data_IF_174872362468
#
_entry.id   IF_174872362468
#
_cell.length_a   1.000
_cell.length_b   1.000
_cell.length_c   1.000
_cell.angle_alpha   90.00
_cell.angle_beta   90.00
_cell.angle_gamma   90.00
#
_symmetry.space_group_name_H-M   'P 1'
#
loop_
_entity.id
_entity.type
_entity.pdbx_description
1 polymer ?
#
# COMPACT_ATOMS: atom_id res chain seq x y z
N UNK A 1 3.55 3.92 -21.47
CA UNK A 1 2.96 4.65 -20.69
C UNK A 1 1.92 5.06 -20.73
N UNK A 2 1.67 5.78 -21.45
CA UNK A 2 0.37 7.21 -21.27
C UNK A 2 -0.65 6.25 -21.30
N UNK A 3 -0.57 5.37 -22.32
CA UNK A 3 -2.12 4.41 -22.74
C UNK A 3 -2.35 3.98 -21.86
N UNK A 4 -1.75 2.97 -20.64
CA UNK A 4 -2.52 3.03 -19.12
C UNK A 4 -2.56 3.35 -18.47
N UNK A 5 -3.24 5.34 -18.23
CA UNK A 5 -3.30 5.95 -17.41
C UNK A 5 -4.34 6.34 -17.27
N UNK A 6 -5.30 5.48 -16.07
CA UNK A 6 -6.73 5.91 -15.82
C UNK A 6 -6.48 7.33 -14.94
N UNK A 7 -8.01 7.93 -15.25
CA UNK A 7 -8.45 8.91 -14.39
C UNK A 7 -9.42 8.88 -13.32
N UNK A 8 -9.71 8.40 -12.41
CA UNK A 8 -10.59 7.67 -11.57
C UNK A 8 -11.67 9.19 -11.36
N UNK A 9 -10.73 10.54 -11.17
CA UNK A 9 -11.46 11.62 -10.80
C UNK A 9 -11.83 11.89 -9.12
N UNK A 10 -11.08 11.09 -8.92
CA UNK A 10 -10.74 11.40 -7.22
C UNK A 10 -9.55 12.48 -6.96
N UNK A 11 -9.72 13.35 -5.86
CA UNK A 11 -8.86 14.00 -5.19
C UNK A 11 -9.04 13.53 -3.84
N UNK A 12 -7.63 13.82 -3.33
CA UNK A 12 -7.30 13.97 -2.04
C UNK A 12 -6.89 14.87 -1.43
N UNK A 13 -7.33 15.59 -0.60
CA UNK A 13 -7.67 16.90 0.26
C UNK A 13 -7.06 16.93 2.05
N UNK A 14 -6.41 17.44 2.31
CA UNK A 14 -6.73 18.04 4.01
C UNK A 14 -7.69 18.37 4.68
N UNK A 15 -7.89 17.20 5.60
CA UNK A 15 -9.51 18.28 6.31
C UNK A 15 -9.51 19.28 6.98
N UNK A 16 -10.83 20.56 6.48
CA UNK A 16 -10.85 21.22 6.95
C UNK A 16 -11.68 21.88 8.07
N UNK A 17 -12.01 20.73 8.31
CA UNK A 17 -13.22 20.63 9.50
C UNK A 17 -13.04 19.26 10.66
N UNK A 18 -12.77 19.06 11.82
CA UNK A 18 -12.71 18.13 12.61
C UNK A 18 -13.97 17.10 12.95
N UNK A 19 -13.78 16.37 13.78
CA UNK A 19 -14.94 15.63 13.54
C UNK A 19 -16.26 16.33 14.73
N UNK A 20 -15.70 17.16 15.78
CA UNK A 20 -16.70 18.21 16.55
C UNK A 20 -16.77 19.62 15.59
N UNK A 21 -16.71 19.08 14.32
CA UNK A 21 -17.34 20.61 13.37
C UNK A 21 -16.09 21.99 13.55
N UNK A 22 -15.00 22.23 14.12
CA UNK A 22 -14.31 23.27 14.24
C UNK A 22 -12.83 22.97 12.98
N UNK A 23 -12.86 24.08 12.70
CA UNK A 23 -11.38 24.48 11.69
C UNK A 23 -10.16 23.80 11.78
N UNK A 24 -9.78 23.16 11.20
CA UNK A 24 -8.57 22.47 11.12
C UNK A 24 -7.88 22.36 10.27
N UNK A 25 -6.45 22.28 10.28
CA UNK A 25 -5.86 22.12 9.08
C UNK A 25 -5.30 20.82 8.40
N UNK A 26 -6.61 19.83 8.95
CA UNK A 26 -6.12 17.89 8.89
C UNK A 26 -5.00 17.44 9.19
N UNK A 27 -4.12 18.34 9.81
CA UNK A 27 -3.29 17.42 10.61
C UNK A 27 -3.33 17.44 12.20
N UNK A 28 -3.21 16.53 12.38
CA UNK A 28 -2.92 16.33 14.19
C UNK A 28 -1.16 16.08 14.43
N UNK A 29 -1.04 16.14 15.27
CA UNK A 29 0.19 15.49 16.40
C UNK A 29 0.04 15.21 18.05
N UNK A 30 0.62 14.34 17.86
CA UNK A 30 0.57 13.87 18.99
C UNK A 30 2.08 13.25 19.64
N UNK A 31 2.03 13.76 20.67
CA UNK A 31 3.61 13.32 21.61
C UNK A 31 2.93 11.64 22.41
N UNK A 32 4.36 11.05 22.33
CA UNK A 32 4.81 9.76 22.62
C UNK A 32 5.52 9.58 23.36
N UNK A 33 5.58 8.37 24.20
CA UNK A 33 7.21 8.09 24.46
C UNK A 33 7.25 6.84 23.55
N UNK A 34 6.47 6.14 23.15
CA UNK A 34 6.84 5.28 21.87
C UNK A 34 7.79 5.95 21.50
N UNK A 35 9.07 5.04 20.82
CA UNK A 35 10.48 5.61 20.35
C UNK A 35 9.78 5.04 19.08
N UNK A 36 9.39 3.97 18.50
CA UNK A 36 8.45 3.44 17.13
C UNK A 36 6.93 2.27 17.78
N UNK A 37 7.29 1.76 16.80
CA UNK A 37 5.81 0.23 16.50
C UNK A 37 6.31 -0.41 15.74
N UNK A 38 6.37 -1.67 16.04
CA UNK A 38 6.82 -3.18 15.43
C UNK A 38 5.66 -3.54 14.60
N UNK A 39 5.71 -3.20 13.38
CA UNK A 39 4.82 -3.68 11.96
C UNK A 39 4.63 -5.20 12.42
N UNK A 40 5.70 -6.22 12.16
CA UNK A 40 5.58 -7.34 12.51
C UNK A 40 4.81 -7.38 13.89
N UNK A 41 4.26 -7.26 15.45
CA UNK A 41 3.58 -7.69 16.00
C UNK A 41 1.90 -7.20 15.86
N UNK A 42 1.28 -8.30 16.54
CA UNK A 42 0.25 -8.13 15.71
C UNK A 42 -0.50 -6.97 16.82
N UNK A 43 0.03 -6.62 17.98
CA UNK A 43 -0.66 -5.74 18.71
C UNK A 43 0.09 -4.29 18.20
N UNK A 44 1.33 -4.09 18.48
CA UNK A 44 1.98 -2.87 17.81
C UNK A 44 1.41 -1.90 16.89
N UNK A 45 1.35 -3.38 15.84
CA UNK A 45 0.72 -3.01 13.96
C UNK A 45 -0.27 -2.02 14.38
N UNK A 46 -1.09 -1.87 15.77
CA UNK A 46 -2.46 -1.03 15.40
C UNK A 46 -2.15 -0.58 16.90
N UNK A 47 -1.22 -0.45 17.51
CA UNK A 47 -1.08 0.06 18.85
C UNK A 47 -1.24 2.02 18.89
N UNK A 48 -0.76 2.58 17.47
CA UNK A 48 -0.47 3.77 17.52
C UNK A 48 -2.22 4.61 16.84
N UNK A 49 -2.58 3.21 16.38
CA UNK A 49 -4.08 4.04 16.25
C UNK A 49 -5.47 3.80 17.42
N UNK A 50 -4.39 4.16 18.55
CA UNK A 50 -5.08 4.55 19.86
C UNK A 50 -4.37 4.92 20.83
N UNK A 51 -5.25 6.36 21.53
CA UNK A 51 -4.68 7.05 22.28
C UNK A 51 -4.50 5.81 23.74
N UNK A 52 -5.10 5.22 23.47
CA UNK A 52 -5.02 4.59 25.46
C UNK A 52 -3.50 3.73 24.77
N UNK A 53 -3.16 3.68 23.98
CA UNK A 53 -1.88 2.97 23.73
C UNK A 53 -0.49 3.79 23.70
N UNK A 54 -0.85 4.95 23.51
CA UNK A 54 0.17 5.92 23.46
C UNK A 54 0.31 6.90 21.87
N UNK A 55 -0.39 6.36 20.94
CA UNK A 55 -0.79 6.84 19.56
C UNK A 55 -2.48 7.88 19.90
N UNK A 56 -3.02 7.79 18.71
CA UNK A 56 -4.21 8.93 18.37
C UNK A 56 -5.28 7.51 17.79
N UNK A 57 -6.40 8.27 18.40
CA UNK A 57 -7.59 7.22 17.95
C UNK A 57 -8.11 7.90 16.55
N UNK A 58 -8.80 7.57 15.47
CA UNK A 58 -8.99 7.40 13.73
C UNK A 58 -9.99 9.15 14.22
N UNK A 59 -10.06 9.42 13.33
CA UNK A 59 -11.31 10.39 13.32
C UNK A 59 -12.46 9.06 12.26
N UNK A 60 -13.40 9.21 12.60
CA UNK A 60 -14.62 8.70 11.83
C UNK A 60 -14.27 8.33 10.22
N UNK A 61 -13.85 6.75 10.02
CA UNK A 61 -13.59 6.17 8.84
C UNK A 61 -14.59 6.79 7.61
N UNK A 62 -15.79 6.55 8.01
CA UNK A 62 -16.89 6.87 7.00
C UNK A 62 -16.59 8.48 6.47
N UNK A 63 -15.96 9.26 7.30
CA UNK A 63 -16.04 10.67 6.79
C UNK A 63 -14.41 10.93 6.35
N UNK A 64 -13.86 10.15 7.11
CA UNK A 64 -12.10 10.76 6.64
C UNK A 64 -11.41 9.62 6.52
N UNK A 65 -10.27 9.86 5.54
CA UNK A 65 -9.24 8.73 5.37
C UNK A 65 -8.32 9.18 6.30
N UNK A 66 -8.31 8.08 7.17
CA UNK A 66 -7.33 8.35 8.47
C UNK A 66 -5.79 8.00 7.81
N UNK A 67 -4.58 8.72 8.29
CA UNK A 67 -3.16 8.57 7.91
C UNK A 67 -2.66 8.38 9.17
N UNK A 68 -1.66 7.61 9.64
CA UNK A 68 -0.60 7.49 11.14
C UNK A 68 0.35 7.38 10.45
N UNK A 69 1.57 8.84 10.51
CA UNK A 69 2.65 8.51 9.96
C UNK A 69 3.62 8.27 11.82
N UNK A 70 4.57 7.36 11.52
CA UNK A 70 5.07 7.18 12.66
C UNK A 70 6.52 6.48 12.30
N UNK A 71 7.33 6.30 13.34
CA UNK A 71 8.73 5.54 13.12
C UNK A 71 8.22 4.16 13.07
N UNK A 72 8.26 3.08 12.26
CA UNK A 72 7.89 1.77 11.76
C UNK A 72 9.26 1.15 12.20
N UNK A 73 9.51 -0.56 12.62
CA UNK A 73 10.26 -1.01 13.10
C UNK A 73 9.71 -2.70 12.21
N UNK A 74 10.59 -3.68 12.59
CA UNK A 74 10.39 -4.99 12.10
C UNK A 74 11.14 -5.65 13.02
N UNK A 75 10.59 -6.66 13.57
CA UNK A 75 11.32 -7.54 14.66
C UNK A 75 11.07 -9.26 14.02
N UNK A 76 10.58 -9.11 12.51
CA UNK A 76 10.36 -10.39 12.03
C UNK A 76 11.25 -10.94 11.32
N UNK A 77 12.25 -9.87 11.08
CA UNK A 77 13.59 -10.35 9.58
C UNK A 77 13.45 -10.44 9.03
N UNK A 78 11.78 -9.98 8.28
CA UNK A 78 10.91 -10.36 7.10
C UNK A 78 11.50 -8.96 5.95
N UNK A 79 11.96 -8.18 6.23
CA UNK A 79 12.26 -6.77 5.43
C UNK A 79 12.04 -5.56 6.11
N UNK A 80 11.67 -4.65 5.54
CA UNK A 80 11.61 -3.49 5.71
C UNK A 80 10.16 -2.89 5.51
N UNK A 81 9.02 -2.94 6.90
CA UNK A 81 7.33 -1.87 6.42
C UNK A 81 7.77 -0.48 6.12
N UNK A 82 7.30 -0.42 4.87
CA UNK A 82 7.28 1.01 4.60
C UNK A 82 6.02 1.88 4.95
N UNK A 83 4.80 0.93 4.96
CA UNK A 83 3.74 1.28 5.15
C UNK A 83 2.44 0.21 5.03
N UNK A 84 1.72 0.19 5.62
CA UNK A 84 0.68 -0.89 5.74
C UNK A 84 -0.84 -0.05 5.35
N UNK A 85 -2.09 -0.59 4.78
CA UNK A 85 -3.35 -0.68 4.59
C UNK A 85 -4.19 -1.58 5.19
N UNK A 86 -5.18 -1.44 5.33
CA UNK A 86 -6.44 -2.95 5.66
C UNK A 86 -6.88 -2.45 4.03
N UNK A 87 -7.27 -3.56 3.60
CA UNK A 87 -8.30 -3.86 2.53
C UNK A 87 -9.80 -3.14 3.14
N UNK A 88 -10.70 -3.04 2.20
CA UNK A 88 -12.17 -2.47 2.48
C UNK A 88 -13.11 -3.65 2.94
N UNK A 89 -13.95 -3.05 3.68
CA UNK A 89 -14.56 -4.32 4.30
C UNK A 89 -14.51 -4.84 5.60
N UNK A 90 -13.81 -3.32 6.06
CA UNK A 90 -13.01 -4.64 7.99
C UNK A 90 -14.60 -4.37 8.72
N UNK A 91 -14.93 -5.16 9.31
CA UNK A 91 -16.27 -5.49 10.47
C UNK A 91 -16.06 -3.86 11.35
N UNK A 92 -17.20 -3.43 11.54
CA UNK A 92 -17.60 -2.62 12.13
C UNK A 92 -16.59 -2.22 13.88
N UNK A 93 -17.12 -3.31 14.15
CA UNK A 93 -15.36 -3.46 15.56
C UNK A 93 -14.40 -2.79 15.54
N UNK A 94 -13.83 -3.65 14.25
CA UNK A 94 -12.56 -2.92 13.72
C UNK A 94 -12.56 -1.56 12.63
N UNK A 95 -13.49 -0.86 12.15
CA UNK A 95 -13.27 -0.11 11.76
C UNK A 95 -12.22 1.41 12.15
N UNK A 96 -12.17 0.81 13.50
CA UNK A 96 -11.00 1.79 14.06
C UNK A 96 -9.44 1.65 12.91
N UNK A 97 -9.33 0.61 12.69
CA UNK A 97 -8.08 0.05 12.24
C UNK A 97 -7.91 1.33 10.81
N UNK A 98 -9.01 1.04 10.10
CA UNK A 98 -9.22 1.59 9.02
C UNK A 98 -8.32 3.04 8.60
N UNK A 99 -7.78 3.02 7.14
CA UNK A 99 -6.70 4.13 7.20
C UNK A 99 -5.29 3.22 7.22
N UNK A 100 -4.59 4.24 6.63
CA UNK A 100 -2.89 3.78 6.47
C UNK A 100 -2.04 4.22 7.66
N UNK A 101 -1.11 3.45 7.43
CA UNK A 101 0.42 3.53 8.35
C UNK A 101 1.65 3.77 7.42
N UNK A 102 2.35 4.89 7.53
CA UNK A 102 3.19 5.17 7.22
C UNK A 102 4.81 5.22 7.77
N UNK A 103 5.53 4.74 7.20
CA UNK A 103 6.60 5.52 7.97
C UNK A 103 6.86 6.79 7.86
N UNK A 104 7.73 7.45 8.68
CA UNK A 104 7.84 9.00 8.40
C UNK A 104 8.47 9.20 7.75
N UNK A 105 10.12 8.24 7.44
CA UNK A 105 11.24 8.44 6.58
C UNK A 105 10.75 7.88 5.17
N UNK A 106 9.34 7.73 5.03
CA UNK A 106 8.75 6.81 3.57
C UNK A 106 7.37 7.92 3.33
N UNK A 107 7.11 8.81 3.82
CA UNK A 107 6.12 9.32 3.57
C UNK A 107 6.47 10.89 3.08
N UNK A 108 6.43 10.94 2.03
CA UNK A 108 6.57 12.67 0.95
C UNK A 108 7.86 12.16 0.76
N UNK A 109 9.19 12.94 0.36
CA UNK A 109 10.42 13.07 -0.35
C UNK A 109 11.18 14.53 -0.31
N UNK A 110 10.99 14.53 1.06
CA UNK A 110 11.66 15.86 1.76
C UNK A 110 12.16 15.38 3.18
N UNK A 111 12.93 16.56 3.68
CA UNK A 111 13.27 16.29 5.09
C UNK A 111 13.32 14.48 5.71
N UNK A 112 13.08 14.39 6.32
CA UNK A 112 13.32 12.79 6.95
C UNK A 112 13.31 12.02 5.95
N UNK A 113 12.14 12.37 4.66
CA UNK A 113 11.65 11.44 3.47
C UNK A 113 12.80 11.79 2.43
N UNK A 114 13.97 12.46 2.25
CA UNK A 114 14.51 13.31 1.51
C UNK A 114 15.02 11.88 0.46
N UNK A 115 15.20 10.85 0.80
CA UNK A 115 15.87 9.57 -0.01
C UNK A 115 14.97 8.80 -0.19
N UNK A 116 13.36 8.66 0.09
CA UNK A 116 12.19 8.33 -0.44
C UNK A 116 11.99 9.05 -1.97
N UNK A 117 11.60 8.27 -2.80
CA UNK A 117 10.82 8.03 -3.68
C UNK A 117 9.53 8.90 -3.90
N UNK A 118 8.80 8.95 -2.39
CA UNK A 118 7.46 9.11 -2.38
C UNK A 118 5.85 8.27 -2.67
N UNK A 119 6.39 7.14 -3.36
CA UNK A 119 5.20 6.11 -4.04
C UNK A 119 4.57 5.37 -2.54
N UNK A 120 5.49 5.35 -1.35
CA UNK A 120 4.42 4.52 -0.25
C UNK A 120 3.10 4.66 0.02
N UNK A 121 2.74 5.95 0.67
CA UNK A 121 1.45 6.55 0.74
C UNK A 121 0.39 6.56 -0.73
N UNK A 122 1.20 6.22 -2.18
CA UNK A 122 -0.03 6.18 -2.72
C UNK A 122 -0.30 4.64 -3.16
N UNK A 123 0.74 3.67 -2.72
CA UNK A 123 0.83 2.45 -2.77
C UNK A 123 -0.12 2.15 -1.78
N UNK A 124 -0.32 2.46 -0.83
CA UNK A 124 -1.06 2.40 0.72
C UNK A 124 -2.72 2.74 0.25
N UNK A 125 -2.81 3.77 0.09
CA UNK A 125 -4.07 4.62 -0.57
C UNK A 125 -5.01 3.16 -1.73
N UNK A 126 -3.99 2.54 -3.19
CA UNK A 126 -4.01 1.69 -3.60
C UNK A 126 -5.00 0.27 -2.76
N UNK A 127 -4.32 -0.22 -1.70
CA UNK A 127 -4.80 -1.15 -0.56
C UNK A 127 -6.24 -0.96 -0.24
N UNK A 128 -5.92 0.69 0.54
CA UNK A 128 -6.76 1.17 0.88
C UNK A 128 -8.96 1.02 -0.08
N UNK A 129 -8.12 1.16 -1.08
CA UNK A 129 -9.00 1.36 -2.04
C UNK A 129 -9.62 -0.21 -2.81
N UNK A 130 -8.74 -0.88 -2.42
CA UNK A 130 -9.25 -2.25 -2.55
C UNK A 130 -8.07 -3.10 -3.23
N UNK A 131 -7.24 -2.52 -4.25
CA UNK A 131 -6.07 -2.90 -4.99
C UNK A 131 -5.22 -3.72 -4.66
N UNK A 132 -4.93 -4.88 -4.87
CA UNK A 132 -3.58 -5.79 -4.34
C UNK A 132 -2.41 -5.54 -5.02
N UNK A 133 -1.39 -6.38 -5.22
CA UNK A 133 -0.34 -6.01 -5.49
C UNK A 133 -0.79 -6.63 -6.66
N UNK A 134 0.34 -6.16 -8.19
CA UNK A 134 0.44 -6.16 -9.19
C UNK A 134 1.38 -7.90 -9.66
N UNK A 135 1.48 -8.31 -8.58
CA UNK A 135 2.52 -9.88 -8.63
C UNK A 135 1.97 -10.75 -7.59
N UNK A 136 1.63 -11.72 -8.03
CA UNK A 136 1.46 -13.37 -7.46
C UNK A 136 1.91 -13.17 -5.91
N UNK A 137 1.15 -13.41 -4.89
CA UNK A 137 2.25 -13.59 -3.36
C UNK A 137 2.13 -15.18 -3.00
N UNK A 138 1.23 -15.97 -4.31
CA UNK A 138 1.88 -17.81 -3.82
C UNK A 138 2.80 -18.25 -4.14
N UNK A 139 3.01 -19.17 -3.24
CA UNK A 139 4.42 -20.07 -3.64
C UNK A 139 3.45 -21.68 -4.02
N UNK A 140 4.89 -22.33 -4.94
CA UNK A 140 4.78 -23.72 -4.92
C UNK A 140 4.49 -24.26 -3.43
N UNK A 141 4.80 -25.85 -3.44
CA UNK A 141 5.13 -26.31 -2.17
C UNK A 141 6.94 -26.52 -1.65
N UNK A 142 7.36 -25.75 -2.48
CA UNK A 142 8.75 -25.77 -2.38
C UNK A 142 8.79 -24.10 -1.94
N UNK A 143 7.61 -23.33 -2.04
CA UNK A 143 7.99 -22.05 -1.84
C UNK A 143 8.50 -20.91 -2.75
N UNK A 144 8.43 -21.39 -3.85
CA UNK A 144 9.04 -20.79 -5.34
C UNK A 144 7.83 -20.01 -5.21
N UNK A 145 8.19 -18.47 -5.99
CA UNK A 145 6.73 -17.89 -6.86
C UNK A 145 6.09 -18.23 -7.64
N UNK A 146 5.20 -18.17 -8.25
CA UNK A 146 3.96 -18.76 -9.14
C UNK A 146 3.12 -17.83 -9.57
N UNK A 147 3.33 -17.86 -11.06
CA UNK A 147 1.70 -17.25 -11.89
C UNK A 147 1.00 -17.49 -11.23
N UNK A 148 0.26 -16.49 -10.84
CA UNK A 148 -1.36 -16.43 -10.53
C UNK A 148 -2.08 -15.99 -11.83
N UNK A 149 -3.15 -16.84 -12.08
CA UNK A 149 -4.29 -16.62 -12.58
C UNK A 149 -5.39 -15.14 -12.48
N UNK A 150 -4.90 -14.09 -12.81
CA UNK A 150 -5.33 -12.72 -11.96
C UNK A 150 -7.26 -12.68 -12.24
N UNK A 151 -7.80 -13.74 -12.89
CA UNK A 151 -9.24 -13.55 -12.81
C UNK A 151 -9.65 -14.78 -12.50
N UNK A 152 -8.66 -15.30 -11.44
CA UNK A 152 -9.55 -16.54 -10.27
C UNK A 152 -9.38 -16.41 -9.01
N UNK A 153 -8.47 -15.01 -8.64
CA UNK A 153 -8.27 -15.71 -7.61
C UNK A 153 -9.52 -15.46 -6.03
N UNK A 154 -9.60 -16.45 -5.45
CA UNK A 154 -10.52 -16.55 -4.30
C UNK A 154 -10.60 -15.66 -2.95
N UNK A 155 -9.34 -14.18 -3.16
CA UNK A 155 -9.54 -13.18 -2.24
C UNK A 155 -10.17 -11.77 -3.00
N UNK A 156 -10.34 -11.64 -4.44
CA UNK A 156 -11.61 -11.32 -4.97
C UNK A 156 -10.49 -9.72 -5.26
N UNK A 157 -9.45 -9.83 -5.49
CA UNK A 157 -8.66 -8.41 -5.40
C UNK A 157 -7.41 -8.38 -6.34
N UNK A 158 -7.31 -9.16 -7.48
CA UNK A 158 -7.08 -8.89 -8.91
C UNK A 158 -7.40 -8.02 -9.79
N UNK A 159 -7.04 -6.88 -10.56
CA UNK A 159 -7.59 -6.66 -11.47
C UNK A 159 -7.39 -6.88 -12.98
N UNK A 160 -8.26 -7.34 -13.86
CA UNK A 160 -8.09 -8.05 -15.16
C UNK A 160 -7.11 -7.49 -16.21
N UNK A 161 -6.88 -6.32 -16.05
CA UNK A 161 -6.18 -5.25 -17.02
C UNK A 161 -4.32 -4.99 -16.62
N UNK A 162 -4.42 -6.28 -15.33
CA UNK A 162 -2.16 -6.05 -15.29
C UNK A 162 -2.23 -7.62 -15.58
N UNK A 163 -0.48 -7.59 -16.28
CA UNK A 163 -0.50 -8.92 -16.91
C UNK A 163 -0.37 -9.50 -15.25
N UNK A 164 0.09 -10.96 -15.74
CA UNK A 164 0.59 -11.80 -14.72
C UNK A 164 1.91 -11.82 -14.42
N UNK A 165 1.77 -11.41 -13.12
CA UNK A 165 3.75 -11.54 -12.81
C UNK A 165 3.67 -11.78 -11.39
N UNK A 166 4.95 -13.20 -11.75
CA UNK A 166 5.07 -13.52 -10.36
C UNK A 166 6.22 -13.58 -9.52
N UNK A 167 7.36 -12.51 -10.15
CA UNK A 167 8.51 -12.32 -9.51
C UNK A 167 8.32 -10.47 -8.91
N UNK A 168 8.52 -10.46 -7.47
CA UNK A 168 8.34 -8.96 -6.89
C UNK A 168 9.79 -8.61 -7.27
N UNK A 169 9.70 -7.57 -8.40
CA UNK A 169 10.80 -6.42 -8.80
C UNK A 169 11.37 -5.12 -7.57
N UNK A 170 12.38 -4.92 -7.12
CA UNK A 170 12.61 -4.02 -5.98
C UNK A 170 13.57 -3.20 -6.62
N UNK A 171 14.28 -3.21 -7.64
CA UNK A 171 14.55 -2.44 -8.38
C UNK A 171 14.26 -1.20 -8.93
N UNK A 172 15.36 -0.21 -9.26
CA UNK A 172 14.71 0.76 -9.61
C UNK A 172 14.01 0.11 -11.59
N UNK A 173 12.60 0.77 -11.50
CA UNK A 173 12.44 0.61 -13.30
C UNK A 173 12.67 2.06 -14.31
N UNK A 174 13.26 1.94 -15.22
CA UNK A 174 13.21 2.78 -16.49
C UNK A 174 12.50 2.00 -17.49
N UNK A 175 13.24 3.14 -19.29
CA UNK A 175 12.21 2.81 -20.20
C UNK A 175 12.94 1.98 -20.98
N UNK A 176 13.96 0.98 -20.26
CA UNK A 176 14.44 -0.30 -20.83
C UNK A 176 14.05 -1.95 -19.76
N UNK A 177 13.33 -1.20 -19.37
CA UNK A 177 13.06 -2.50 -17.91
C UNK A 177 12.01 -3.00 -18.51
N UNK A 178 12.19 -4.80 -19.08
CA UNK A 178 11.62 -5.44 -19.66
C UNK A 178 11.33 -7.05 -19.91
N UNK A 179 11.01 -6.48 -17.94
CA UNK A 179 10.47 -8.18 -17.48
C UNK A 179 9.66 -8.68 -17.78
N UNK A 180 9.15 -9.74 -17.90
CA UNK A 180 8.07 -10.75 -18.34
C UNK A 180 7.93 -11.94 -17.78
N UNK A 181 7.82 -12.15 -16.52
CA UNK A 181 7.63 -13.76 -15.85
C UNK A 181 6.74 -15.00 -15.69
N UNK A 182 5.95 -13.94 -15.96
CA UNK A 182 4.46 -15.12 -16.78
C UNK A 182 4.23 -14.71 -18.15
N UNK A 183 3.01 -16.00 -18.65
CA UNK A 183 3.02 -15.82 -19.82
C UNK A 183 1.44 -15.33 -19.62
N UNK A 184 0.89 -14.49 -20.34
CA UNK A 184 -0.34 -13.89 -20.20
C UNK A 184 -1.41 -14.41 -20.78
N UNK A 185 -1.28 -15.47 -21.66
CA UNK A 185 -2.25 -15.89 -22.44
C UNK A 185 -2.53 -17.44 -21.51
N UNK A 186 -1.69 -17.31 -20.92
CA UNK A 186 -2.19 -18.81 -19.56
C UNK A 186 -2.74 -18.59 -18.30
N UNK A 187 -2.70 -17.43 -18.15
CA UNK A 187 -3.13 -16.93 -16.67
C UNK A 187 -4.15 -15.21 -16.78
N UNK A 188 -4.28 -15.43 -17.84
CA UNK A 188 -5.51 -14.30 -17.86
C UNK A 188 -6.11 -14.52 -18.90
N UNK A 189 -7.85 -14.08 -19.04
CA UNK A 189 -8.40 -13.99 -20.08
C UNK A 189 -8.85 -12.84 -20.75
N UNK A 190 -8.19 -11.88 -20.33
CA UNK A 190 -8.12 -10.17 -20.84
C UNK A 190 -7.09 -9.96 -22.11
N UNK A 191 -5.78 -10.54 -21.52
CA UNK A 191 -4.69 -10.45 -22.53
C UNK A 191 -4.79 -11.41 -23.72
N UNK A 192 -4.73 -10.77 -24.85
CA UNK A 192 -4.60 -11.60 -26.20
C UNK A 192 -3.01 -11.51 -26.81
N UNK A 193 -2.33 -11.35 -26.11
CA UNK A 193 -0.70 -11.43 -26.16
C UNK A 193 -0.39 -11.56 -24.95
N UNK A 194 0.88 -11.75 -24.93
CA UNK A 194 2.23 -11.89 -24.02
C UNK A 194 2.73 -10.81 -23.45
N UNK A 195 2.50 -9.49 -22.59
CA UNK A 195 2.87 -8.38 -22.38
C UNK A 195 3.98 -8.28 -21.54
N UNK A 196 4.69 -7.27 -21.01
CA UNK A 196 5.75 -6.87 -20.21
C UNK A 196 4.73 -6.86 -18.99
N UNK A 197 5.45 -7.19 -17.93
CA UNK A 197 4.96 -7.13 -16.45
C UNK A 197 5.08 -5.29 -16.38
N UNK A 198 3.91 -5.38 -15.31
CA UNK A 198 4.08 -3.48 -14.63
C UNK A 198 4.37 -3.02 -13.54
N UNK A 199 6.14 -3.06 -13.91
CA UNK A 199 6.83 -3.41 -12.61
C UNK A 199 7.12 -1.50 -12.03
N UNK A 200 6.56 -0.62 -12.61
CA UNK A 200 6.10 0.50 -12.63
C UNK A 200 5.20 0.96 -11.54
N UNK A 201 3.96 -0.02 -12.25
CA UNK A 201 2.79 0.04 -11.29
C UNK A 201 2.85 0.56 -9.63
N UNK A 202 2.06 1.46 -9.36
CA UNK A 202 1.94 1.86 -7.73
C UNK A 202 2.37 0.78 -6.92
N UNK A 203 1.21 -0.19 -7.27
CA UNK A 203 0.74 -1.37 -6.69
C UNK A 203 2.03 -2.54 -6.64
N UNK A 204 3.45 -2.73 -7.17
CA UNK A 204 4.27 -3.25 -7.22
C UNK A 204 5.59 -2.38 -6.54
N UNK A 205 6.26 -3.24 -5.86
CA UNK A 205 7.74 -2.56 -5.27
C UNK A 205 8.53 -2.36 -6.08
N UNK A 206 8.64 -2.00 -6.97
CA UNK A 206 9.94 -1.16 -7.76
C UNK A 206 10.01 0.10 -7.43
N UNK A 207 11.40 0.33 -7.78
CA UNK A 207 11.39 2.39 -7.40
C UNK A 207 11.39 2.70 -8.56
N UNK A 208 10.65 3.91 -8.76
CA UNK A 208 11.10 5.10 -10.11
C UNK A 208 12.17 5.87 -10.32
N UNK A 209 13.14 5.69 -10.38
CA UNK A 209 14.35 6.70 -11.13
C UNK A 209 13.77 7.81 -12.23
N UNK A 210 12.52 8.46 -12.13
CA UNK A 210 12.65 9.34 -12.99
C UNK A 210 12.98 11.05 -13.01
#
# INVERSE_FOLDING_TARGET
FLNYWGNPDMKFCLATTDPDGNPTSGITRTSTTQAYWDADDSFESNAMKRTVNGGIDSWNPSKYLNIWVCNLTNSGGGGTTLGYAYLPGLPSWNAWKDGLVVDFQNFGTILSAATSDGRTATHEIGHYLGLMHTFCEDTDTQGNPICCDNDNNNWGGYVDDTPATKDIYFWSVNATTNNNTCNDLSYSNVFTTDVLDMDENFMSYASNTW
#
